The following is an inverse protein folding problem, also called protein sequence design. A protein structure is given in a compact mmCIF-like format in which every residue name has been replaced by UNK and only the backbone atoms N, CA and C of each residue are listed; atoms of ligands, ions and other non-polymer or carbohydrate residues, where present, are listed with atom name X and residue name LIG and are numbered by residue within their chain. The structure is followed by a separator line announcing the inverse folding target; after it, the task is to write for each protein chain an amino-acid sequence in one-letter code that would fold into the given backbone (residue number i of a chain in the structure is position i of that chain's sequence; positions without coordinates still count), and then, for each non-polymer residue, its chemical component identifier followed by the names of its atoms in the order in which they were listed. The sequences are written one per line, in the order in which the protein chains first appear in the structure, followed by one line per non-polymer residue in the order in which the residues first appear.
data_IF_115298744245
#
_entry.id   IF_115298744245
#
_cell.length_a   1.000
_cell.length_b   1.000
_cell.length_c   1.000
_cell.angle_alpha   90.00
_cell.angle_beta   90.00
_cell.angle_gamma   90.00
#
_symmetry.space_group_name_H-M   'P 1'
#
loop_
_entity.id
_entity.type
_entity.pdbx_description
1 polymer ?
#
# COMPACT_ATOMS: atom_id res chain seq x y z
N UNK A 1 35.49 -82.61 19.63
CA UNK A 1 35.39 -81.01 20.20
C UNK A 1 34.59 -80.74 19.46
N UNK A 2 33.32 -79.89 19.96
CA UNK A 2 31.48 -79.50 20.04
C UNK A 2 31.91 -77.94 20.23
N UNK A 3 31.37 -77.29 18.91
CA UNK A 3 31.47 -75.80 19.00
C UNK A 3 30.04 -75.72 18.27
N UNK A 4 28.96 -75.14 18.70
CA UNK A 4 27.76 -74.94 18.13
C UNK A 4 27.95 -73.38 17.47
N UNK A 5 27.22 -73.28 16.72
CA UNK A 5 26.60 -71.59 16.27
C UNK A 5 25.25 -71.33 16.54
N UNK A 6 24.94 -70.25 17.34
CA UNK A 6 23.96 -69.82 17.31
C UNK A 6 23.40 -68.23 16.52
N UNK A 7 22.20 -68.41 16.17
CA UNK A 7 21.88 -67.28 15.31
C UNK A 7 21.41 -66.13 16.03
N UNK A 8 22.24 -65.13 15.68
CA UNK A 8 21.65 -63.46 16.09
C UNK A 8 20.50 -63.35 15.87
N UNK A 9 19.38 -63.22 16.30
CA UNK A 9 18.46 -62.07 16.32
C UNK A 9 19.15 -60.59 16.52
N UNK A 10 19.12 -59.77 15.68
CA UNK A 10 19.66 -58.38 15.67
C UNK A 10 18.43 -57.53 14.55
N UNK A 11 17.46 -56.74 16.09
CA UNK A 11 16.21 -56.36 15.90
C UNK A 11 16.71 -54.78 15.03
N UNK A 12 16.03 -54.67 13.42
CA UNK A 12 15.76 -53.35 12.55
C UNK A 12 14.97 -52.53 13.24
N UNK A 13 15.58 -51.90 14.09
CA UNK A 13 14.88 -50.30 14.45
C UNK A 13 14.41 -49.93 13.02
N UNK A 14 12.98 -49.76 12.72
CA UNK A 14 12.74 -49.13 11.92
C UNK A 14 12.88 -47.83 12.47
N UNK A 15 13.61 -46.39 11.71
CA UNK A 15 13.15 -45.24 12.13
C UNK A 15 12.00 -44.88 11.20
N UNK A 16 10.69 -44.71 11.64
CA UNK A 16 9.77 -43.62 11.16
C UNK A 16 10.06 -42.55 10.52
N UNK A 17 10.83 -41.91 10.16
CA UNK A 17 10.66 -40.48 9.47
C UNK A 17 9.76 -39.99 9.33
N UNK A 18 8.75 -39.53 10.07
CA UNK A 18 7.58 -38.66 9.73
C UNK A 18 7.77 -37.82 9.09
N UNK A 19 8.45 -37.18 8.23
CA UNK A 19 8.51 -36.33 7.50
C UNK A 19 7.09 -35.70 7.43
N UNK A 20 6.81 -34.65 8.45
CA UNK A 20 6.35 -33.47 8.61
C UNK A 20 6.07 -32.65 7.53
N UNK A 21 5.02 -32.92 6.42
CA UNK A 21 5.22 -31.53 5.73
C UNK A 21 4.78 -30.70 6.60
N UNK A 22 5.11 -30.22 6.83
CA UNK A 22 5.07 -28.43 7.15
C UNK A 22 4.81 -27.93 5.65
N UNK A 23 3.77 -27.74 4.67
CA UNK A 23 2.97 -27.25 3.57
C UNK A 23 3.99 -26.20 3.51
N UNK A 24 5.17 -26.22 3.09
CA UNK A 24 5.45 -24.97 2.29
C UNK A 24 4.82 -24.44 1.22
N UNK A 25 3.74 -24.08 0.74
CA UNK A 25 3.22 -23.67 -0.03
C UNK A 25 4.23 -22.38 -0.70
N UNK A 26 4.59 -23.43 -1.64
CA UNK A 26 5.48 -22.56 -3.03
C UNK A 26 4.34 -21.43 -3.22
N UNK A 27 4.80 -19.72 -3.31
CA UNK A 27 3.89 -19.36 -3.80
C UNK A 27 5.05 -18.66 -5.02
N UNK A 28 4.40 -18.68 -6.09
CA UNK A 28 4.29 -17.88 -7.54
C UNK A 28 3.74 -16.84 -8.16
N UNK A 29 4.45 -15.62 -7.87
CA UNK A 29 3.40 -14.42 -8.98
C UNK A 29 3.76 -14.38 -10.18
N UNK A 30 2.60 -14.70 -11.06
CA UNK A 30 2.31 -14.79 -12.11
C UNK A 30 1.92 -13.91 -13.15
N UNK A 31 2.23 -12.77 -14.07
CA UNK A 31 1.09 -11.88 -14.57
C UNK A 31 0.84 -12.41 -15.95
N UNK A 32 -0.67 -12.34 -15.78
CA UNK A 32 -1.30 -12.88 -17.01
C UNK A 32 -1.62 -11.32 -18.22
N UNK A 33 -1.44 -11.62 -19.13
CA UNK A 33 -1.72 -10.13 -20.13
C UNK A 33 -3.13 -10.11 -20.43
N UNK A 34 -3.76 -8.86 -20.41
CA UNK A 34 -5.03 -8.76 -20.54
C UNK A 34 -4.94 -8.00 -22.04
N UNK A 35 -5.94 -8.84 -23.03
CA UNK A 35 -5.78 -8.28 -24.52
C UNK A 35 -6.38 -6.83 -24.26
N UNK A 36 -5.88 -6.06 -25.26
CA UNK A 36 -5.90 -4.56 -25.35
C UNK A 36 -5.82 -4.22 -26.71
N UNK A 37 -6.37 -3.19 -27.62
CA UNK A 37 -6.43 -2.71 -28.96
C UNK A 37 -4.91 -2.11 -28.61
N UNK A 38 -3.99 -2.50 -29.54
CA UNK A 38 -2.67 -1.72 -30.23
C UNK A 38 -1.97 -0.85 -29.34
N UNK A 39 -1.25 -1.37 -28.20
CA UNK A 39 -0.53 -0.37 -27.86
C UNK A 39 0.75 -0.78 -27.24
N UNK A 40 2.30 -0.47 -26.71
CA UNK A 40 3.18 -1.28 -26.64
C UNK A 40 3.49 -1.60 -24.61
N UNK A 41 2.07 -0.75 -24.30
CA UNK A 41 2.78 -1.24 -22.59
C UNK A 41 1.86 -2.22 -21.56
N UNK A 42 1.23 -3.51 -22.01
CA UNK A 42 0.89 -4.99 -21.68
C UNK A 42 0.70 -4.70 -20.82
N UNK A 43 -0.94 -4.24 -20.34
CA UNK A 43 -2.13 -4.48 -19.20
C UNK A 43 -1.87 -5.57 -18.46
N UNK A 44 -1.56 -5.72 -17.08
CA UNK A 44 -1.41 -7.42 -16.40
C UNK A 44 -2.29 -7.60 -15.38
N UNK A 45 -2.99 -8.98 -14.99
CA UNK A 45 -3.53 -9.30 -13.96
C UNK A 45 -2.57 -10.10 -13.54
N UNK A 46 -2.19 -9.35 -12.04
CA UNK A 46 -1.34 -10.23 -11.55
C UNK A 46 -2.27 -10.91 -10.35
N UNK A 47 -1.24 -12.35 -10.26
CA UNK A 47 -1.80 -13.82 -9.78
C UNK A 47 -0.65 -13.81 -8.59
N UNK A 48 -1.09 -14.74 -7.32
CA UNK A 48 0.09 -15.64 -6.82
C UNK A 48 -0.55 -16.98 -6.79
N UNK A 49 0.08 -17.94 -7.46
CA UNK A 49 -0.44 -19.46 -7.89
C UNK A 49 0.61 -20.17 -6.40
N UNK A 50 -0.16 -20.84 -5.68
CA UNK A 50 -0.14 -21.04 -4.89
C UNK A 50 -0.63 -22.87 -4.76
N UNK A 51 0.74 -24.22 -4.09
CA UNK A 51 0.38 -25.28 -4.52
C UNK A 51 -0.09 -25.75 -2.83
N UNK A 52 -1.50 -26.32 -2.36
CA UNK A 52 -1.62 -26.34 -1.06
C UNK A 52 -2.18 -27.47 -0.92
N UNK A 53 -2.54 -28.24 -0.21
CA UNK A 53 -3.05 -29.97 0.11
C UNK A 53 -4.15 -29.61 -0.38
N UNK A 54 -4.69 -30.88 -1.14
CA UNK A 54 -6.26 -30.74 -1.39
C UNK A 54 -7.04 -30.07 -0.78
N UNK A 55 -7.24 -30.27 1.04
CA UNK A 55 -8.56 -29.97 1.84
C UNK A 55 -7.84 -28.87 2.58
N UNK A 56 -6.72 -28.45 2.24
CA UNK A 56 -6.26 -27.12 3.08
C UNK A 56 -6.47 -25.79 2.57
N UNK A 57 -6.67 -25.05 3.16
CA UNK A 57 -7.08 -23.41 2.55
C UNK A 57 -5.75 -22.67 2.83
N UNK A 58 -5.82 -21.33 2.42
CA UNK A 58 -4.63 -20.45 2.22
C UNK A 58 -4.95 -19.52 3.48
N UNK A 59 -3.69 -19.09 4.37
CA UNK A 59 -3.48 -18.52 5.00
C UNK A 59 -4.57 -17.27 4.92
N UNK A 60 -6.00 -16.71 5.83
CA UNK A 60 -6.40 -15.78 5.16
C UNK A 60 -5.99 -14.68 5.27
N UNK A 61 -4.60 -14.39 6.40
CA UNK A 61 -4.14 -13.11 6.62
C UNK A 61 -3.24 -12.63 5.33
N UNK A 62 -3.41 -13.51 4.62
CA UNK A 62 -2.88 -13.04 3.10
C UNK A 62 -3.20 -11.72 2.12
N UNK A 63 -4.83 -12.51 2.37
CA UNK A 63 -5.77 -11.24 1.76
C UNK A 63 -6.11 -10.01 2.71
N UNK A 64 -6.06 -10.50 3.91
CA UNK A 64 -6.60 -9.78 5.25
C UNK A 64 -5.78 -8.41 5.47
N UNK A 65 -4.31 -8.46 5.45
CA UNK A 65 -3.68 -7.47 5.83
C UNK A 65 -3.79 -6.65 4.29
N UNK A 66 -3.68 -7.07 3.03
CA UNK A 66 -4.34 -6.24 1.99
C UNK A 66 -5.30 -5.15 1.65
N UNK A 67 -6.64 -6.11 2.34
CA UNK A 67 -7.82 -5.62 2.29
C UNK A 67 -8.14 -4.53 3.72
N UNK A 68 -7.04 -4.41 4.89
CA UNK A 68 -6.79 -3.92 5.79
C UNK A 68 -6.48 -2.58 5.09
N UNK A 69 -5.10 -3.07 4.34
CA UNK A 69 -4.40 -1.65 3.90
C UNK A 69 -4.88 -0.71 3.10
N UNK A 70 -5.61 -1.60 1.53
CA UNK A 70 -6.07 -0.56 0.96
C UNK A 70 -7.30 -0.03 1.34
N UNK A 71 -8.21 -0.45 2.34
CA UNK A 71 -8.99 0.10 2.94
C UNK A 71 -8.20 1.25 3.57
N UNK A 72 -7.72 1.56 4.46
CA UNK A 72 -6.85 2.07 5.55
C UNK A 72 -6.37 3.91 4.35
N UNK A 73 -5.23 3.11 3.83
CA UNK A 73 -4.58 4.16 2.38
C UNK A 73 -5.61 4.95 2.02
N UNK A 74 -6.90 3.98 1.33
CA UNK A 74 -8.14 4.63 0.62
C UNK A 74 -8.42 5.89 0.70
N UNK A 75 -8.70 6.00 2.84
CA UNK A 75 -9.13 6.58 3.27
C UNK A 75 -8.64 7.74 3.57
N UNK A 76 -7.14 7.15 3.78
CA UNK A 76 -6.11 8.28 3.69
C UNK A 76 -5.53 9.32 2.76
N UNK A 77 -5.47 9.09 1.33
CA UNK A 77 -5.39 9.56 0.29
C UNK A 77 -6.87 10.51 0.09
N UNK A 78 -8.40 10.00 0.76
CA UNK A 78 -9.18 10.65 -0.06
C UNK A 78 -9.13 12.01 1.41
N UNK A 79 -8.54 11.73 2.34
CA UNK A 79 -8.25 12.76 3.22
C UNK A 79 -7.28 14.32 2.46
N UNK A 80 -6.47 13.53 2.26
CA UNK A 80 -5.05 14.45 1.40
C UNK A 80 -5.93 15.26 0.23
N UNK A 81 -7.11 14.58 -0.55
CA UNK A 81 -7.80 15.17 -2.17
C UNK A 81 -8.73 16.27 -1.10
N UNK A 82 -9.53 15.99 -0.26
CA UNK A 82 -10.05 16.95 0.49
C UNK A 82 -9.67 17.94 1.06
N UNK A 83 -8.48 18.29 1.60
CA UNK A 83 -7.76 19.59 2.24
C UNK A 83 -7.18 20.09 0.92
N UNK A 84 -6.67 19.66 -0.39
CA UNK A 84 -6.43 20.32 -1.47
C UNK A 84 -7.23 20.95 -2.32
N UNK A 85 -8.74 20.27 -2.03
CA UNK A 85 -9.65 20.75 -2.90
C UNK A 85 -10.22 22.08 -2.02
N UNK A 86 -10.02 21.98 -0.47
CA UNK A 86 -10.65 23.04 0.64
C UNK A 86 -9.60 23.71 0.29
N UNK A 87 -8.24 24.07 0.06
CA UNK A 87 -7.31 24.75 -0.75
C UNK A 87 -7.64 25.58 -1.50
N UNK A 88 -7.92 24.58 -2.63
CA UNK A 88 -8.16 25.45 -3.89
C UNK A 88 -9.17 26.31 -3.80
N UNK A 89 -10.34 25.73 -3.17
CA UNK A 89 -11.71 26.37 -3.09
C UNK A 89 -11.90 27.63 -2.67
N UNK A 90 -11.15 27.73 -1.30
CA UNK A 90 -11.49 29.12 -0.66
C UNK A 90 -10.30 30.15 -1.41
N UNK A 91 -11.05 31.62 -1.04
CA UNK A 91 -10.33 32.36 -1.78
C UNK A 91 -9.08 32.98 -1.08
N UNK A 92 -8.75 32.43 0.10
CA UNK A 92 -7.38 32.95 0.44
C UNK A 92 -6.21 32.32 -0.10
N UNK A 93 -6.52 30.78 -0.63
CA UNK A 93 -5.56 30.00 -1.46
C UNK A 93 -5.27 30.39 -2.79
N UNK A 94 -4.60 31.64 -2.82
CA UNK A 94 -3.70 32.07 -3.74
C UNK A 94 -2.61 31.87 -3.95
N UNK A 95 -2.03 31.36 -3.68
CA UNK A 95 -0.47 30.94 -3.98
C UNK A 95 0.17 30.31 -5.11
N UNK A 96 0.02 30.55 -6.29
CA UNK A 96 0.29 29.89 -7.01
C UNK A 96 0.82 28.52 -7.30
N UNK A 97 2.21 28.41 -6.63
CA UNK A 97 3.08 27.47 -6.23
C UNK A 97 2.40 26.17 -5.49
N UNK A 98 1.97 26.74 -4.50
CA UNK A 98 0.75 25.35 -3.56
C UNK A 98 -0.71 25.23 -4.13
N UNK A 99 -1.00 26.53 -5.12
CA UNK A 99 -2.11 25.71 -5.90
C UNK A 99 -1.77 24.85 -6.89
N UNK A 100 -0.42 24.62 -7.52
CA UNK A 100 0.26 23.23 -8.34
C UNK A 100 0.19 21.95 -7.44
N UNK A 101 0.77 22.26 -6.08
CA UNK A 101 0.91 21.27 -4.77
C UNK A 101 -0.22 21.04 -5.07
N UNK A 102 -1.24 21.55 -4.34
CA UNK A 102 -2.87 20.79 -4.47
C UNK A 102 -3.32 20.06 -5.54
N UNK A 103 -3.35 20.56 -6.67
CA UNK A 103 -3.52 19.87 -8.19
C UNK A 103 -2.90 18.43 -8.30
N UNK A 104 -1.68 18.51 -8.27
CA UNK A 104 -1.18 16.92 -8.19
C UNK A 104 -1.02 16.36 -7.20
N UNK A 105 -1.52 16.85 -5.99
CA UNK A 105 -1.91 16.23 -4.65
C UNK A 105 -3.45 15.18 -5.40
N UNK A 106 -4.34 16.06 -5.54
CA UNK A 106 -5.44 15.26 -6.29
C UNK A 106 -5.31 14.29 -7.32
N UNK A 107 -4.52 15.04 -8.41
CA UNK A 107 -4.60 13.93 -9.52
C UNK A 107 -3.59 12.53 -9.12
N UNK A 108 -2.92 12.97 -8.37
CA UNK A 108 -1.72 11.65 -8.18
C UNK A 108 -2.94 10.73 -7.00
N UNK A 109 -3.51 11.21 -6.10
CA UNK A 109 -4.16 10.39 -5.33
C UNK A 109 -5.53 9.97 -5.29
N UNK A 110 -6.01 10.85 -6.29
CA UNK A 110 -6.98 9.86 -7.40
C UNK A 110 -6.69 8.93 -8.13
N UNK A 111 -5.82 8.84 -8.82
CA UNK A 111 -5.02 7.71 -8.84
C UNK A 111 -4.85 6.48 -8.62
N UNK A 112 -3.99 7.19 -6.92
CA UNK A 112 -3.58 5.62 -6.25
C UNK A 112 -5.10 5.18 -5.44
N UNK A 113 -5.96 5.80 -5.20
CA UNK A 113 -7.31 5.63 -4.77
C UNK A 113 -7.89 4.35 -6.07
N UNK A 114 -8.10 4.87 -7.30
CA UNK A 114 -8.16 3.72 -8.42
C UNK A 114 -7.32 2.69 -8.08
N UNK A 115 -6.40 2.60 -8.23
CA UNK A 115 -5.26 1.40 -7.85
C UNK A 115 -5.68 0.20 -6.64
N UNK A 116 -6.14 1.21 -5.41
CA UNK A 116 -6.24 0.46 -4.10
C UNK A 116 -7.48 0.25 -4.22
N UNK A 117 -8.69 0.32 -5.08
CA UNK A 117 -10.25 -0.25 -5.56
C UNK A 117 -9.76 -1.34 -6.51
N UNK A 118 -9.21 -1.41 -7.23
CA UNK A 118 -9.11 -2.76 -8.05
C UNK A 118 -8.18 -3.85 -7.28
N UNK A 119 -7.33 -3.58 -6.50
CA UNK A 119 -6.67 -4.10 -5.52
C UNK A 119 -7.73 -4.90 -5.09
N UNK A 120 -8.72 -4.32 -4.10
CA UNK A 120 -9.71 -4.18 -3.08
C UNK A 120 -10.49 -5.83 -3.93
N UNK A 121 -11.42 -5.32 -4.69
CA UNK A 121 -12.19 -6.08 -5.97
C UNK A 121 -11.61 -7.64 -6.25
N UNK A 122 -10.18 -7.36 -6.90
CA UNK A 122 -9.19 -8.96 -6.98
C UNK A 122 -8.90 -9.25 -6.01
N UNK A 123 -8.50 -8.45 -4.77
CA UNK A 123 -7.87 -10.14 -3.56
C UNK A 123 -9.72 -9.94 -3.04
N UNK A 124 -10.95 -9.28 -2.75
CA UNK A 124 -11.87 -9.45 -2.57
C UNK A 124 -13.47 -10.64 -3.05
N UNK A 125 -12.44 -10.81 -4.08
CA UNK A 125 -13.03 -12.22 -4.70
C UNK A 125 -12.57 -13.21 -4.51
N UNK A 126 -11.28 -13.55 -3.50
CA UNK A 126 -10.99 -14.61 -2.82
C UNK A 126 -10.27 -15.28 -3.33
N UNK A 127 -9.94 -16.67 -2.91
CA UNK A 127 -8.95 -17.46 -3.91
C UNK A 127 -9.55 -18.51 -4.43
N UNK A 128 -9.31 -18.78 -5.84
CA UNK A 128 -9.89 -20.00 -6.66
C UNK A 128 -8.79 -21.01 -6.58
N UNK A 129 -9.69 -22.37 -6.34
CA UNK A 129 -9.18 -23.21 -7.07
C UNK A 129 -9.12 -24.07 -8.50
N UNK A 130 -8.16 -24.05 -9.25
CA UNK A 130 -7.65 -24.13 -10.31
C UNK A 130 -7.67 -25.39 -11.10
N UNK A 131 -6.90 -26.13 -10.29
CA UNK A 131 -6.32 -27.20 -10.73
C UNK A 131 -6.26 -28.40 -9.35
N UNK A 132 -6.15 -29.92 -9.66
CA UNK A 132 -5.69 -30.68 -8.22
C UNK A 132 -5.03 -31.98 -9.16
N UNK A 133 -3.89 -32.45 -8.13
CA UNK A 133 -3.09 -32.86 -8.81
C UNK A 133 -2.75 -33.86 -7.28
N UNK A 134 -2.82 -35.13 -7.24
CA UNK A 134 -2.76 -36.22 -6.36
C UNK A 134 -3.17 -35.68 -5.23
N UNK A 135 -2.74 -35.33 -4.20
CA UNK A 135 -2.95 -34.45 -3.20
C UNK A 135 -2.83 -33.33 -2.65
N UNK A 136 -2.60 -32.79 -4.22
CA UNK A 136 -2.15 -31.43 -4.00
C UNK A 136 -3.38 -30.38 -5.08
N UNK A 137 -3.45 -29.34 -4.51
CA UNK A 137 -4.49 -28.44 -5.45
C UNK A 137 -3.34 -26.52 -5.49
N UNK A 138 -3.82 -26.46 -7.12
CA UNK A 138 -3.74 -24.92 -7.24
C UNK A 138 -4.55 -24.16 -6.69
N UNK A 139 -4.06 -23.29 -6.50
CA UNK A 139 -4.69 -21.80 -5.60
C UNK A 139 -3.98 -20.57 -6.34
N UNK A 140 -5.25 -19.87 -6.76
CA UNK A 140 -5.13 -18.57 -7.53
C UNK A 140 -5.55 -17.55 -7.05
N UNK A 141 -4.74 -16.33 -6.20
CA UNK A 141 -5.50 -15.16 -5.97
C UNK A 141 -4.99 -14.27 -6.74
N UNK A 142 -6.18 -13.43 -6.72
CA UNK A 142 -5.92 -12.14 -8.09
C UNK A 142 -5.49 -11.33 -7.16
N UNK A 143 -4.24 -10.41 -7.33
CA UNK A 143 -3.44 -9.84 -6.46
C UNK A 143 -4.01 -8.18 -6.93
N UNK A 144 -4.29 -7.83 -8.38
CA UNK A 144 -4.30 -6.51 -9.22
C UNK A 144 -4.19 -6.34 -10.15
N UNK A 145 -4.07 -5.31 -10.84
CA UNK A 145 -3.69 -4.71 -12.35
C UNK A 145 -2.39 -3.98 -12.54
N UNK A 146 -1.69 -4.39 -13.25
CA UNK A 146 -0.12 -4.02 -13.21
C UNK A 146 -0.68 -3.28 -14.76
N UNK A 147 -0.19 -1.85 -14.88
CA UNK A 147 -0.33 -0.90 -16.32
C UNK A 147 -1.60 -0.41 -15.93
N UNK A 148 -2.20 -0.05 -14.93
CA UNK A 148 -3.34 1.03 -14.80
C UNK A 148 -3.28 2.21 -15.21
N UNK A 149 -1.81 2.66 -15.03
CA UNK A 149 -1.39 4.03 -15.49
C UNK A 149 -1.91 4.43 -17.07
N UNK A 150 -1.40 3.16 -17.97
CA UNK A 150 -1.27 3.08 -19.21
C UNK A 150 -2.72 2.93 -19.53
N UNK A 151 -3.59 1.94 -19.17
CA UNK A 151 -4.92 1.51 -19.13
C UNK A 151 -5.75 3.12 -19.20
N UNK A 152 -5.59 3.88 -18.33
CA UNK A 152 -6.62 5.09 -17.57
C UNK A 152 -5.50 6.30 -18.29
N UNK A 153 -4.61 6.13 -19.22
CA UNK A 153 -3.81 7.58 -19.64
C UNK A 153 -3.43 8.32 -18.73
N UNK A 154 -3.10 7.65 -17.52
CA UNK A 154 -2.90 8.81 -16.38
C UNK A 154 -1.57 9.40 -16.62
N UNK A 155 -1.32 10.63 -16.38
CA UNK A 155 -0.14 11.05 -16.80
C UNK A 155 0.29 11.79 -14.98
N UNK A 156 1.23 11.12 -14.07
CA UNK A 156 1.63 11.97 -12.82
C UNK A 156 1.88 12.91 -12.97
N UNK A 157 1.43 13.90 -12.10
CA UNK A 157 1.65 15.44 -11.95
C UNK A 157 2.65 15.68 -11.00
N UNK A 158 3.86 16.11 -11.38
CA UNK A 158 4.82 16.34 -11.24
C UNK A 158 5.02 16.97 -9.38
N UNK A 159 5.60 17.00 -8.39
CA UNK A 159 5.32 18.01 -7.36
C UNK A 159 6.09 19.10 -7.56
N UNK A 160 5.52 20.58 -7.05
CA UNK A 160 6.52 21.84 -7.55
C UNK A 160 7.62 21.54 -6.78
N UNK A 161 8.50 22.37 -7.16
CA UNK A 161 10.35 22.40 -6.79
C UNK A 161 10.85 23.81 -6.56
N UNK A 162 12.28 23.95 -5.87
CA UNK A 162 12.84 25.16 -5.54
C UNK A 162 12.40 25.66 -6.75
N UNK A 163 12.97 25.73 -7.81
CA UNK A 163 12.60 26.66 -9.27
C UNK A 163 11.18 27.12 -9.37
N UNK A 164 9.74 26.49 -9.27
CA UNK A 164 8.78 27.16 -9.46
C UNK A 164 8.42 27.98 -8.43
N UNK A 165 8.67 27.92 -6.85
CA UNK A 165 9.28 29.15 -5.87
C UNK A 165 10.32 30.59 -6.65
N UNK A 166 11.70 30.11 -7.22
CA UNK A 166 12.21 31.08 -7.70
C UNK A 166 11.74 31.82 -8.77
N UNK A 167 10.80 31.33 -9.60
CA UNK A 167 10.21 31.67 -11.13
C UNK A 167 9.14 32.65 -10.66
N UNK A 168 8.62 32.36 -9.27
CA UNK A 168 7.29 33.25 -8.74
C UNK A 168 7.78 34.48 -8.10
N UNK A 169 7.14 35.44 -9.09
CA UNK A 169 8.35 37.13 -8.61
C UNK A 169 7.89 37.60 -7.03
N UNK A 170 6.88 37.35 -6.22
CA UNK A 170 6.31 37.63 -5.39
C UNK A 170 5.94 35.99 -4.65
N UNK A 171 6.69 35.25 -4.02
CA UNK A 171 6.46 33.94 -3.67
C UNK A 171 6.16 34.37 -2.08
N UNK A 172 5.12 35.06 -1.77
CA UNK A 172 4.76 34.87 0.14
C UNK A 172 3.81 33.83 0.50
N UNK A 173 4.14 33.63 1.69
CA UNK A 173 3.26 32.50 2.50
C UNK A 173 2.25 33.33 3.34
N UNK A 174 0.91 33.00 3.66
CA UNK A 174 0.10 33.56 3.91
C UNK A 174 -0.48 32.43 5.34
N UNK A 175 -0.95 32.98 6.60
CA UNK A 175 -1.61 31.58 7.51
C UNK A 175 -2.22 30.51 6.88
N UNK A 176 -2.72 30.93 5.96
CA UNK A 176 -3.97 29.99 5.31
C UNK A 176 -2.98 28.70 4.23
N UNK A 177 -2.01 29.06 4.13
CA UNK A 177 -0.91 28.40 3.11
C UNK A 177 -0.27 27.88 3.96
N UNK A 178 0.30 28.49 5.53
CA UNK A 178 0.46 27.56 7.07
C UNK A 178 -0.47 26.23 7.01
N UNK A 179 -1.20 27.01 7.30
CA UNK A 179 -2.88 25.89 7.47
C UNK A 179 -3.12 24.58 6.74
N UNK A 180 -2.62 25.07 5.26
CA UNK A 180 -2.81 24.06 4.68
C UNK A 180 -1.51 23.04 4.65
N UNK A 181 -0.62 23.42 4.27
CA UNK A 181 0.89 22.82 4.47
C UNK A 181 1.11 22.17 5.21
N UNK A 182 1.12 22.71 6.51
CA UNK A 182 1.73 22.08 8.01
C UNK A 182 0.85 20.64 8.41
N UNK A 183 -0.75 20.48 8.02
CA UNK A 183 -1.67 19.49 8.45
C UNK A 183 -0.67 18.06 7.36
N UNK A 184 -0.97 18.68 5.81
CA UNK A 184 -0.61 18.19 5.06
C UNK A 184 0.91 17.37 4.81
N UNK A 185 1.92 17.67 5.55
CA UNK A 185 3.11 17.29 5.75
C UNK A 185 3.37 16.09 6.87
N UNK A 186 2.55 16.49 7.68
CA UNK A 186 2.10 15.46 9.06
C UNK A 186 0.95 13.88 8.07
N UNK A 187 -0.03 14.67 7.26
CA UNK A 187 -0.71 13.21 7.24
C UNK A 187 0.06 12.58 5.74
N UNK A 188 1.05 13.09 5.34
CA UNK A 188 2.51 12.69 4.33
C UNK A 188 3.29 11.74 5.42
N UNK A 189 3.57 12.27 6.44
CA UNK A 189 4.42 11.35 7.57
C UNK A 189 3.42 10.72 7.61
N UNK A 190 2.10 10.25 8.23
CA UNK A 190 1.64 9.08 8.43
C UNK A 190 1.71 8.20 7.09
N UNK A 191 1.09 8.55 5.80
CA UNK A 191 1.35 8.06 4.81
C UNK A 191 2.95 7.19 4.30
N UNK A 192 4.03 7.46 4.82
CA UNK A 192 5.05 7.01 5.02
C UNK A 192 5.51 5.76 5.42
N UNK A 193 4.68 5.65 7.15
CA UNK A 193 5.06 4.96 7.74
C UNK A 193 3.76 3.46 7.71
N UNK A 194 2.40 4.10 6.74
CA UNK A 194 1.60 2.58 6.72
C UNK A 194 2.27 1.97 5.54
N UNK A 195 2.98 2.94 4.19
CA UNK A 195 3.49 2.73 3.03
C UNK A 195 4.57 1.47 3.62
N UNK A 196 5.42 1.79 4.24
CA UNK A 196 6.34 0.84 4.94
C UNK A 196 5.87 -0.13 6.22
N UNK A 197 5.12 0.03 7.17
CA UNK A 197 4.63 -0.97 7.90
C UNK A 197 4.25 -1.99 7.00
N UNK A 198 3.13 -1.91 5.95
CA UNK A 198 2.67 -2.98 4.99
C UNK A 198 4.44 -3.52 3.91
N UNK A 199 5.01 -2.82 3.95
CA UNK A 199 5.76 -3.31 3.18
C UNK A 199 6.92 -4.45 4.20
N UNK A 200 6.80 -4.35 5.12
CA UNK A 200 7.51 -5.11 6.18
C UNK A 200 6.64 -6.38 6.87
N UNK A 201 5.20 -5.96 6.33
CA UNK A 201 4.79 -7.34 7.23
C UNK A 201 5.03 -8.56 6.30
N UNK A 202 5.06 -9.69 6.67
CA UNK A 202 5.32 -11.36 6.69
C UNK A 202 3.86 -11.85 5.46
N UNK A 203 3.14 -11.47 5.88
CA UNK A 203 1.98 -11.64 4.67
C UNK A 203 1.52 -10.99 3.76
N UNK A 204 1.76 -9.74 3.82
CA UNK A 204 1.71 -8.40 2.63
C UNK A 204 2.47 -8.88 1.49
N UNK A 205 1.91 -10.08 0.81
CA UNK A 205 2.87 -10.38 -0.50
C UNK A 205 2.33 -9.74 -1.87
N UNK A 206 1.24 -8.48 -1.95
CA UNK A 206 0.68 -7.97 -2.71
C UNK A 206 2.19 -7.26 -3.54
N UNK A 207 2.47 -7.84 -4.75
CA UNK A 207 3.74 -7.06 -5.68
C UNK A 207 2.79 -5.53 -5.97
N UNK A 208 1.60 -5.34 -6.62
CA UNK A 208 0.97 -4.24 -7.02
C UNK A 208 1.23 -3.17 -5.75
N UNK A 209 0.97 -3.41 -4.59
CA UNK A 209 0.89 -2.65 -3.37
C UNK A 209 2.08 -2.06 -2.93
N UNK A 210 3.01 -3.30 -3.16
CA UNK A 210 4.53 -3.07 -2.52
C UNK A 210 4.79 -1.85 -3.24
N UNK A 211 5.10 -2.04 -4.84
CA UNK A 211 5.45 -1.33 -5.49
C UNK A 211 5.04 0.08 -5.74
N UNK A 212 3.45 0.16 -5.66
CA UNK A 212 2.64 1.12 -5.46
C UNK A 212 3.03 2.22 -4.08
N UNK A 213 3.68 1.63 -2.90
CA UNK A 213 4.43 1.84 -1.52
C UNK A 213 5.58 2.36 -1.63
N UNK A 214 6.69 1.93 -2.71
CA UNK A 214 7.47 2.42 -2.89
C UNK A 214 7.52 3.93 -3.64
N UNK A 215 6.62 4.07 -4.66
CA UNK A 215 6.08 5.47 -5.23
C UNK A 215 5.57 6.15 -4.31
N UNK A 216 4.04 5.92 -3.73
CA UNK A 216 4.03 6.82 -2.22
C UNK A 216 5.16 7.39 -1.49
N UNK A 217 6.12 6.49 -0.89
CA UNK A 217 7.74 6.66 -0.49
C UNK A 217 8.37 7.63 -1.07
N UNK A 218 8.59 7.54 -2.47
CA UNK A 218 9.50 8.19 -2.72
C UNK A 218 8.88 9.85 -2.78
N UNK A 219 7.68 9.82 -3.65
CA UNK A 219 6.75 11.39 -3.79
C UNK A 219 6.53 11.67 -2.94
N UNK A 220 5.82 11.34 -1.68
CA UNK A 220 5.24 12.07 -0.27
C UNK A 220 6.80 12.90 0.23
N UNK A 221 7.80 11.62 0.26
CA UNK A 221 9.41 12.22 0.61
C UNK A 221 9.07 13.41 0.43
N UNK A 222 9.20 13.67 -1.39
CA UNK A 222 9.78 14.79 -1.84
C UNK A 222 8.91 15.85 -1.55
N UNK A 223 7.26 15.90 -1.65
CA UNK A 223 6.60 16.83 -1.40
C UNK A 223 6.64 17.29 0.41
N UNK A 224 7.00 16.87 1.86
CA UNK A 224 7.47 16.72 2.77
C UNK A 224 9.10 17.69 2.63
N UNK A 225 9.56 17.91 1.76
CA UNK A 225 10.86 18.46 1.81
C UNK A 225 10.37 19.57 0.86
N UNK A 226 9.49 19.44 0.40
CA UNK A 226 9.29 20.71 -0.29
C UNK A 226 8.39 21.80 0.49
N UNK A 227 7.59 21.04 1.01
CA UNK A 227 6.55 21.76 2.60
C UNK A 227 7.61 22.32 3.27
N UNK A 228 8.14 21.67 3.28
CA UNK A 228 9.69 22.49 4.76
C UNK A 228 10.48 23.63 4.05
N UNK A 229 10.54 23.74 2.67
CA UNK A 229 11.19 24.48 1.92
C UNK A 229 9.87 25.93 2.11
N UNK A 230 8.56 25.40 1.82
CA UNK A 230 7.89 26.59 1.65
C UNK A 230 8.00 27.40 3.63
N UNK A 231 7.39 26.02 4.51
CA UNK A 231 7.48 26.87 5.53
C UNK A 231 8.77 27.82 6.24
N UNK A 232 9.88 27.57 5.56
CA UNK A 232 11.04 28.57 6.00
C UNK A 232 10.76 29.72 5.37
N UNK A 233 10.02 30.19 4.44
CA UNK A 233 9.80 30.91 4.16
C UNK A 233 8.79 31.97 4.50
N UNK A 234 8.07 31.27 5.45
CA UNK A 234 6.96 32.22 6.05
C UNK A 234 7.67 33.32 6.99
N UNK A 235 7.05 34.39 6.86
CA UNK A 235 7.48 35.48 7.51
C UNK A 235 7.27 35.68 9.06
N UNK A 236 6.36 34.83 10.00
CA UNK A 236 6.43 34.40 10.99
C UNK A 236 6.77 33.11 11.56
N UNK A 237 6.25 32.79 13.12
CA UNK A 237 6.72 30.78 13.04
C UNK A 237 5.43 30.67 12.72
N UNK A 238 5.33 29.56 11.79
CA UNK A 238 4.58 28.49 11.33
C UNK A 238 3.65 28.19 12.49
N UNK A 239 4.94 27.38 13.55
CA UNK A 239 3.74 26.90 14.71
C UNK A 239 2.64 28.05 15.83
N UNK A 240 3.09 28.67 15.29
CA UNK A 240 1.81 29.90 15.97
C UNK A 240 0.37 30.14 15.67
N UNK A 241 0.79 30.02 14.07
CA UNK A 241 -0.48 29.73 13.28
C UNK A 241 -1.46 28.95 13.87
N UNK A 242 -2.79 29.35 14.02
CA UNK A 242 -3.97 28.40 14.57
C UNK A 242 -4.58 27.73 13.40
N UNK A 243 -4.93 26.15 13.83
CA UNK A 243 -5.30 25.61 12.49
C UNK A 243 -6.88 26.09 11.92
N UNK A 244 -6.71 25.67 10.75
CA UNK A 244 -7.90 25.62 10.36
C UNK A 244 -9.61 24.72 10.44
N UNK A 245 -10.29 24.71 11.25
CA UNK A 245 -10.74 23.68 11.74
C UNK A 245 -12.01 22.79 10.44
N UNK A 246 -11.72 23.21 9.66
CA UNK A 246 -12.16 22.16 8.35
C UNK A 246 -11.33 21.38 7.92
N UNK A 247 -9.93 21.78 7.81
CA UNK A 247 -8.35 21.12 7.31
C UNK A 247 -8.57 20.23 8.91
N UNK A 248 -8.26 20.43 10.03
CA UNK A 248 -8.27 19.28 10.72
C UNK A 248 -9.45 18.44 10.95
N UNK A 249 -10.57 18.84 10.80
CA UNK A 249 -11.83 17.86 10.81
C UNK A 249 -11.09 16.33 9.73
N UNK A 250 -10.67 17.03 8.53
CA UNK A 250 -10.55 16.23 7.37
C UNK A 250 -9.51 15.27 7.76
N UNK A 251 -8.53 15.44 8.21
CA UNK A 251 -7.16 15.21 9.05
C UNK A 251 -7.23 14.07 10.07
N UNK A 252 -8.00 14.98 10.62
CA UNK A 252 -8.26 13.42 12.01
C UNK A 252 -9.38 12.60 11.27
N UNK A 253 -10.29 13.05 11.07
CA UNK A 253 -11.18 11.90 9.58
C UNK A 253 -10.07 10.61 9.06
N UNK A 254 -9.79 11.45 8.21
CA UNK A 254 -8.49 10.97 7.55
C UNK A 254 -7.89 9.59 8.22
N UNK A 255 -7.55 9.98 9.60
CA UNK A 255 -6.26 9.53 10.24
C UNK A 255 -7.14 8.59 11.39
N UNK A 256 -7.94 8.90 11.73
CA UNK A 256 -8.78 8.22 12.99
C UNK A 256 -8.30 6.95 13.41
N UNK A 257 -8.15 5.84 12.72
CA UNK A 257 -8.15 4.86 13.27
C UNK A 257 -6.84 3.97 13.23
N UNK A 258 -6.02 5.19 12.56
CA UNK A 258 -4.19 4.59 12.09
C UNK A 258 -3.51 5.36 12.61
N UNK A 259 -3.85 6.19 14.07
CA UNK A 259 -3.45 6.40 14.80
C UNK A 259 -2.99 5.26 16.36
N UNK A 260 -3.84 4.25 16.09
CA UNK A 260 -3.33 2.97 16.99
C UNK A 260 -3.62 1.56 16.64
N UNK A 261 -2.21 1.64 15.96
CA UNK A 261 -1.74 0.61 15.19
C UNK A 261 -0.42 -0.14 15.49
N UNK A 262 -0.30 -0.08 16.25
CA UNK A 262 1.36 -1.16 16.49
C UNK A 262 0.86 -2.18 17.93
N UNK A 263 -0.15 -2.01 18.77
CA UNK A 263 -0.52 -2.94 19.52
C UNK A 263 -2.05 -4.10 19.64
N UNK A 264 -2.94 -3.53 18.88
CA UNK A 264 -3.56 -4.13 18.74
C UNK A 264 -3.53 -5.81 18.37
N UNK A 265 -2.95 -6.70 18.78
CA UNK A 265 -3.21 -8.29 18.83
C UNK A 265 -4.92 -8.45 18.53
N UNK A 266 -5.08 -9.34 17.38
CA UNK A 266 -6.31 -9.30 17.12
C UNK A 266 -6.29 -10.29 18.03
N UNK A 267 -7.54 -10.02 18.99
CA UNK A 267 -8.34 -10.78 19.74
C UNK A 267 -8.82 -12.08 18.88
N UNK A 268 -8.46 -13.86 18.43
CA UNK A 268 -9.06 -14.80 17.92
C UNK A 268 -10.16 -14.90 19.13
N UNK A 269 -11.55 -14.84 18.85
CA UNK A 269 -12.64 -15.55 19.67
C UNK A 269 -12.59 -16.81 20.02
N UNK A 270 -12.31 -17.31 20.98
CA UNK A 270 -12.08 -18.17 21.80
C UNK A 270 -13.11 -19.98 21.02
N UNK A 271 -12.53 -20.49 20.74
CA UNK A 271 -12.85 -22.29 19.96
C UNK A 271 -13.59 -22.02 18.65
#
# INVERSE_FOLDING_TARGET
MNIGTRPWFGAATGLLLAATWTGAAAASSYEEEIEGDEHPHIVRLVRDLYVVPKDAGLDTRIAEVDLAFVEQMGRHHKGAVDMAEVYLADPRGRNPVLRQLAQGIIANQEFEIGVLQDVRDKVGAGPRRVAGFGDSTVVVLDRGTDGLEHAWRFRKAPPPSTADIWLTPEFTVSDFDVQFVRPMMDHHKAALRMARDYNTDPFASNLILRRMNNDIVVDQRYEIGFIDEVLSRYPGDPEEVPDAPRMMEIMHESMGDMMHGSGSRMEMPPH
#
